data_IF_934191803424
#
_entry.id   IF_934191803424
#
_cell.length_a   1.000
_cell.length_b   1.000
_cell.length_c   1.000
_cell.angle_alpha   90.00
_cell.angle_beta   90.00
_cell.angle_gamma   90.00
#
_symmetry.space_group_name_H-M   'P 1'
#
loop_
_entity.id
_entity.type
_entity.pdbx_description
1 polymer ?
#
# COMPACT_ATOMS: atom_id res chain seq x y z
N UNK A 1 -26.23 -73.06 -11.54
CA UNK A 1 -25.68 -72.03 -13.22
C UNK A 1 -25.71 -70.83 -12.09
N UNK A 2 -24.50 -69.76 -12.35
CA UNK A 2 -23.99 -68.78 -11.49
C UNK A 2 -23.27 -68.84 -10.89
N UNK A 3 -22.44 -68.93 -10.67
CA UNK A 3 -21.17 -68.75 -10.40
C UNK A 3 -20.66 -67.89 -11.20
N UNK A 4 -19.87 -66.35 -10.54
CA UNK A 4 -19.77 -65.36 -11.70
C UNK A 4 -19.98 -63.97 -11.48
N UNK A 5 -20.50 -63.66 -10.48
CA UNK A 5 -20.47 -62.21 -9.98
C UNK A 5 -19.97 -61.59 -8.54
N UNK A 6 -18.76 -62.49 -8.31
CA UNK A 6 -17.92 -62.00 -7.94
C UNK A 6 -17.03 -61.02 -8.50
N UNK A 7 -16.91 -59.67 -8.43
CA UNK A 7 -15.87 -58.63 -9.01
C UNK A 7 -16.97 -57.64 -9.71
N UNK A 8 -16.63 -56.21 -9.01
CA UNK A 8 -17.19 -55.28 -9.40
C UNK A 8 -18.30 -54.82 -8.65
N UNK A 9 -18.54 -54.07 -7.57
CA UNK A 9 -18.79 -52.77 -7.57
C UNK A 9 -18.82 -52.13 -6.14
N UNK A 10 -17.18 -52.25 -5.74
CA UNK A 10 -17.19 -51.59 -4.37
C UNK A 10 -16.77 -50.20 -5.43
N UNK A 11 -17.76 -49.90 -5.52
CA UNK A 11 -17.49 -48.07 -5.72
C UNK A 11 -17.96 -47.42 -4.31
N UNK A 12 -16.85 -47.25 -4.19
CA UNK A 12 -16.43 -46.49 -2.59
C UNK A 12 -16.84 -44.88 -3.39
N UNK A 13 -18.38 -44.44 -2.59
CA UNK A 13 -18.60 -43.29 -2.85
C UNK A 13 -17.86 -42.75 -2.09
N UNK A 14 -16.64 -42.09 -2.08
CA UNK A 14 -15.29 -41.02 -1.70
C UNK A 14 -16.12 -39.92 -2.71
N UNK A 15 -17.47 -38.97 -1.84
CA UNK A 15 -17.64 -37.79 -2.15
C UNK A 15 -16.53 -36.99 -1.75
N UNK A 16 -15.78 -36.65 -3.36
CA UNK A 16 -14.67 -35.27 -2.42
C UNK A 16 -15.33 -34.50 -2.55
N UNK A 17 -15.72 -34.36 -1.52
CA UNK A 17 -15.91 -32.74 -1.30
C UNK A 17 -14.91 -31.88 -1.39
N UNK A 18 -14.77 -31.27 -3.12
CA UNK A 18 -14.04 -30.40 -3.08
C UNK A 18 -14.33 -28.54 -2.40
N UNK A 19 -13.30 -28.53 -1.33
CA UNK A 19 -13.49 -27.97 -0.50
C UNK A 19 -13.16 -26.46 -1.20
N UNK A 20 -13.38 -25.60 -2.45
CA UNK A 20 -13.24 -24.84 -2.72
C UNK A 20 -12.92 -23.56 -1.80
N UNK A 21 -11.60 -23.49 -1.39
CA UNK A 21 -10.54 -22.24 -0.61
C UNK A 21 -10.27 -21.82 -1.74
N UNK A 22 -11.06 -20.29 -1.49
CA UNK A 22 -10.45 -18.99 -2.35
C UNK A 22 -9.50 -19.14 -1.02
N UNK A 23 -8.51 -19.22 -1.80
CA UNK A 23 -6.81 -19.23 -1.37
C UNK A 23 -6.88 -17.42 -1.73
N UNK A 24 -7.29 -16.81 -0.52
CA UNK A 24 -6.98 -15.09 -0.57
C UNK A 24 -5.31 -15.14 -0.98
N UNK A 25 -4.74 -14.54 -2.05
CA UNK A 25 -3.45 -14.64 -1.79
C UNK A 25 -2.93 -13.99 -0.89
N UNK A 26 -1.70 -14.28 -0.48
CA UNK A 26 -1.24 -13.43 0.97
C UNK A 26 -0.28 -12.31 0.68
N UNK A 27 -1.02 -10.84 1.31
CA UNK A 27 -0.90 -9.76 0.87
C UNK A 27 0.74 -9.12 1.63
N UNK A 28 1.37 -8.59 0.92
CA UNK A 28 2.73 -7.66 1.85
C UNK A 28 2.11 -7.00 2.76
N UNK A 29 2.33 -6.61 3.95
CA UNK A 29 2.04 -5.94 5.02
C UNK A 29 2.61 -4.21 4.34
N UNK A 30 2.47 -3.12 4.42
CA UNK A 30 2.70 -1.99 4.49
C UNK A 30 2.89 -0.72 5.50
N UNK A 31 3.75 -0.23 6.18
CA UNK A 31 3.46 0.29 7.15
C UNK A 31 4.32 1.83 6.86
N UNK A 32 3.59 2.81 6.98
CA UNK A 32 3.86 4.21 6.52
C UNK A 32 4.30 5.31 7.50
N UNK A 33 5.23 5.74 7.54
CA UNK A 33 5.91 7.10 8.28
C UNK A 33 6.14 8.28 7.59
N UNK A 34 5.66 9.44 8.15
CA UNK A 34 6.25 10.81 7.34
C UNK A 34 7.58 10.98 7.40
N UNK A 35 7.91 11.46 6.98
CA UNK A 35 9.29 12.52 7.28
C UNK A 35 9.83 13.99 7.12
N UNK A 36 9.65 14.43 8.16
CA UNK A 36 9.20 15.93 8.11
C UNK A 36 10.36 16.72 7.27
N UNK A 37 10.88 16.97 6.44
CA UNK A 37 11.68 17.54 6.06
C UNK A 37 12.14 18.65 6.74
N UNK A 38 12.02 20.02 7.57
CA UNK A 38 12.50 20.81 8.46
C UNK A 38 13.19 20.07 9.63
N UNK A 39 12.35 19.12 10.54
CA UNK A 39 13.53 18.33 11.60
C UNK A 39 13.96 17.34 11.22
N UNK A 40 13.97 16.48 10.02
CA UNK A 40 14.06 15.06 9.81
C UNK A 40 13.98 14.06 10.39
N UNK A 41 12.53 14.13 11.09
CA UNK A 41 11.76 13.69 11.91
C UNK A 41 10.76 12.47 11.36
N UNK A 42 10.83 11.41 11.71
CA UNK A 42 10.28 9.85 11.33
C UNK A 42 9.19 9.95 12.02
N UNK A 43 7.48 9.94 11.59
CA UNK A 43 6.68 9.88 12.71
C UNK A 43 5.64 8.82 12.29
N UNK A 44 5.54 7.90 12.85
CA UNK A 44 4.70 6.67 12.66
C UNK A 44 3.22 7.08 12.01
N UNK A 45 2.81 6.38 11.23
CA UNK A 45 1.04 6.55 10.68
C UNK A 45 0.56 5.27 10.91
N UNK A 46 0.06 5.12 11.81
CA UNK A 46 -0.54 3.59 12.62
C UNK A 46 -2.25 3.99 11.96
N UNK A 47 -2.81 5.19 11.88
CA UNK A 47 -4.07 4.79 11.21
C UNK A 47 -4.16 6.12 10.76
N UNK A 48 -5.13 6.01 9.92
CA UNK A 48 -4.94 7.17 8.77
C UNK A 48 -6.01 8.90 9.61
N UNK A 49 -5.61 8.80 10.44
CA UNK A 49 -5.73 10.25 11.06
C UNK A 49 -5.05 11.31 10.75
N UNK A 50 -5.84 12.64 10.76
CA UNK A 50 -5.49 14.10 10.25
C UNK A 50 -4.34 14.64 11.28
N UNK A 51 -4.56 14.00 12.85
CA UNK A 51 -3.66 14.88 13.73
C UNK A 51 -2.49 14.10 13.64
N UNK A 52 -1.80 12.98 12.66
CA UNK A 52 -0.71 12.38 13.11
C UNK A 52 -0.04 12.28 11.46
N UNK A 53 -0.87 12.19 10.53
CA UNK A 53 -0.91 11.91 9.50
C UNK A 53 -0.68 12.74 8.27
N UNK A 54 -0.71 13.98 8.64
CA UNK A 54 -0.54 15.17 7.38
C UNK A 54 0.40 15.32 7.17
N UNK A 55 1.03 15.43 5.65
CA UNK A 55 2.21 15.63 5.44
C UNK A 55 2.17 16.92 4.57
N UNK A 56 2.77 17.89 5.46
CA UNK A 56 2.56 19.39 4.85
C UNK A 56 3.56 19.43 3.98
N UNK A 57 3.46 20.23 2.81
CA UNK A 57 4.12 20.39 1.41
C UNK A 57 3.95 22.03 1.60
N UNK A 58 4.96 22.84 1.82
CA UNK A 58 5.17 24.21 1.48
C UNK A 58 5.18 24.51 -0.49
N UNK A 59 4.44 25.40 -0.87
CA UNK A 59 4.52 25.80 -2.13
C UNK A 59 5.45 27.04 -2.56
N UNK A 60 7.23 26.68 -1.78
CA UNK A 60 8.16 27.39 -2.23
C UNK A 60 9.32 26.65 -3.19
N UNK A 61 10.01 27.19 -3.94
CA UNK A 61 11.12 26.89 -4.72
C UNK A 61 12.10 25.94 -3.52
N UNK A 62 11.86 24.26 -3.80
CA UNK A 62 12.51 23.34 -2.96
C UNK A 62 12.20 22.46 -1.49
N UNK A 63 10.70 22.78 -1.48
CA UNK A 63 10.12 22.17 -0.13
C UNK A 63 8.99 20.79 -0.92
N UNK A 64 10.20 19.66 -0.28
CA UNK A 64 9.55 18.39 -0.88
C UNK A 64 8.42 17.92 0.25
N UNK A 65 7.67 17.31 0.43
CA UNK A 65 7.71 16.16 2.10
C UNK A 65 7.37 14.88 1.12
N UNK A 66 8.18 14.10 2.35
CA UNK A 66 8.49 12.84 1.91
C UNK A 66 7.38 11.79 2.59
N UNK A 67 7.14 10.01 2.48
CA UNK A 67 6.85 9.51 3.60
C UNK A 67 7.95 8.30 3.11
N UNK A 68 8.31 7.54 4.22
CA UNK A 68 9.20 6.27 3.95
C UNK A 68 7.68 5.16 4.59
N UNK A 69 8.16 4.10 3.07
CA UNK A 69 7.11 3.09 3.31
C UNK A 69 8.09 1.91 3.72
N UNK A 70 7.55 0.87 4.66
CA UNK A 70 8.22 0.02 5.06
C UNK A 70 7.59 -1.38 4.81
N UNK A 71 8.30 -2.47 4.13
CA UNK A 71 7.22 -3.79 4.25
C UNK A 71 7.73 -4.41 5.40
N UNK A 72 6.68 -4.58 6.36
CA UNK A 72 6.48 -5.71 7.45
C UNK A 72 6.39 -7.02 7.37
N UNK A 73 6.11 -7.34 6.15
CA UNK A 73 6.39 -8.72 5.54
C UNK A 73 7.55 -9.67 5.75
N UNK A 74 7.38 -11.22 6.43
CA UNK A 74 8.43 -11.59 6.46
C UNK A 74 9.36 -12.27 5.46
N UNK A 75 8.10 -12.58 4.81
CA UNK A 75 8.56 -13.17 3.11
C UNK A 75 8.01 -12.92 2.01
N UNK A 76 6.99 -11.84 1.69
CA UNK A 76 6.49 -11.53 0.87
C UNK A 76 6.89 -10.25 0.81
N UNK A 77 7.33 -9.89 -0.64
CA UNK A 77 8.21 -8.84 -1.46
C UNK A 77 6.60 -8.29 -1.79
N UNK A 78 6.69 -6.59 -1.33
CA UNK A 78 5.81 -5.88 -1.80
C UNK A 78 6.12 -5.56 -3.19
N UNK A 79 5.18 -5.27 -4.24
CA UNK A 79 5.40 -5.04 -5.90
C UNK A 79 4.47 -4.04 -5.77
N UNK A 80 5.51 -2.73 -6.57
CA UNK A 80 5.06 -2.31 -7.27
C UNK A 80 4.28 -1.02 -6.23
N UNK A 81 4.78 -0.56 -4.89
CA UNK A 81 3.99 0.13 -4.33
C UNK A 81 3.81 1.98 -4.54
N UNK A 82 2.97 2.63 -4.58
CA UNK A 82 3.13 4.03 -5.24
C UNK A 82 2.26 4.61 -4.43
N UNK A 83 1.71 5.99 -4.63
CA UNK A 83 0.79 6.84 -4.24
C UNK A 83 -0.22 6.95 -5.16
N UNK A 84 -1.55 6.84 -4.79
CA UNK A 84 -2.39 7.31 -5.60
C UNK A 84 -3.18 8.68 -5.41
N UNK A 85 -2.80 9.64 -6.46
CA UNK A 85 -2.97 11.35 -5.71
C UNK A 85 -4.54 11.25 -6.42
N UNK A 86 -5.28 11.21 -5.63
CA UNK A 86 -6.41 12.29 -5.73
C UNK A 86 -6.41 13.40 -6.98
N UNK A 87 -7.58 13.18 -7.67
CA UNK A 87 -7.99 14.29 -8.54
C UNK A 87 -7.96 16.09 -7.72
N UNK A 88 -8.15 15.78 -6.96
CA UNK A 88 -8.03 17.04 -6.20
C UNK A 88 -6.60 17.44 -6.27
N UNK A 89 -5.48 16.91 -5.83
CA UNK A 89 -4.53 17.15 -5.73
C UNK A 89 -3.48 16.94 -7.42
N UNK A 90 -4.47 16.88 -8.31
CA UNK A 90 -3.45 16.19 -9.55
C UNK A 90 -2.94 17.91 -10.18
N UNK A 91 -2.16 17.86 -10.67
CA UNK A 91 -1.53 19.41 -11.05
C UNK A 91 -0.88 19.95 -10.24
N UNK A 92 -1.24 19.97 -8.99
CA UNK A 92 -0.58 20.96 -7.79
C UNK A 92 0.34 20.10 -6.80
N UNK A 93 0.15 18.61 -6.94
CA UNK A 93 1.06 17.90 -5.85
C UNK A 93 1.78 16.48 -7.03
N UNK A 94 2.74 16.49 -7.10
CA UNK A 94 3.89 15.48 -8.06
C UNK A 94 4.76 14.76 -7.26
N UNK A 95 4.86 13.37 -7.31
CA UNK A 95 5.36 12.95 -6.93
C UNK A 95 7.08 12.63 -7.18
N UNK A 96 7.94 12.40 -7.01
CA UNK A 96 9.44 12.38 -7.49
C UNK A 96 10.19 12.25 -6.49
N UNK A 97 10.56 10.66 -7.85
CA UNK A 97 10.21 11.34 -9.14
C UNK A 97 9.48 10.29 -9.01
N UNK A 98 8.62 10.18 -10.06
CA UNK A 98 7.45 9.37 -10.58
C UNK A 98 7.27 7.91 -10.71
N UNK A 99 8.18 7.28 -9.20
CA UNK A 99 8.42 5.57 -9.49
C UNK A 99 7.29 5.11 -8.34
N UNK A 100 7.19 4.09 -9.03
CA UNK A 100 6.77 2.48 -7.44
C UNK A 100 8.10 1.85 -7.06
N UNK A 101 7.59 1.95 -6.00
CA UNK A 101 9.10 1.28 -5.70
C UNK A 101 8.36 -0.37 -5.14
N UNK A 102 9.63 -1.51 -5.16
CA UNK A 102 9.06 -3.03 -5.13
C UNK A 102 9.98 -2.58 -3.54
N UNK A 103 9.65 -3.39 -2.59
CA UNK A 103 10.32 -3.83 -1.35
C UNK A 103 10.50 -4.96 -0.64
N UNK A 104 11.59 -5.74 -0.93
CA UNK A 104 11.56 -6.99 -0.17
C UNK A 104 11.14 -7.15 0.84
N UNK A 105 10.92 -8.08 1.79
CA UNK A 105 10.54 -8.02 3.60
C UNK A 105 11.69 -7.18 4.11
N UNK A 106 10.97 -6.60 5.22
CA UNK A 106 11.50 -6.16 6.04
C UNK A 106 12.32 -4.78 5.64
N UNK A 107 12.51 -4.26 4.51
CA UNK A 107 13.70 -3.38 3.66
C UNK A 107 12.61 -2.51 3.69
N UNK A 108 12.64 -1.12 3.57
CA UNK A 108 11.80 0.58 3.24
C UNK A 108 12.32 1.05 2.47
N UNK A 109 11.69 1.75 1.90
CA UNK A 109 12.11 3.01 0.81
C UNK A 109 10.79 4.24 1.17
N UNK A 110 11.35 5.47 0.30
CA UNK A 110 10.66 6.86 0.29
C UNK A 110 10.28 7.16 -0.73
N UNK A 111 9.00 7.26 -0.76
CA UNK A 111 8.17 8.68 -2.13
C UNK A 111 8.10 10.03 -1.72
N UNK A 112 8.80 11.11 -2.63
CA UNK A 112 8.87 12.07 -2.09
C UNK A 112 7.59 12.76 -2.95
N UNK A 113 7.20 13.75 -2.80
CA UNK A 113 6.29 15.11 -3.23
C UNK A 113 6.78 16.18 -3.10
N UNK A 114 6.45 17.22 -4.28
CA UNK A 114 6.41 18.19 -4.08
C UNK A 114 5.31 18.76 -4.48
N UNK A 115 4.84 20.40 -4.22
CA UNK A 115 3.52 21.07 -4.42
C UNK A 115 4.08 21.92 -5.10
N UNK A 116 2.87 22.56 -5.80
CA UNK A 116 2.98 23.59 -7.32
C UNK A 116 1.98 25.01 -6.77
N UNK A 117 1.31 25.19 -5.67
CA UNK A 117 0.39 25.85 -5.78
C UNK A 117 0.36 27.21 -4.87
N UNK A 118 -0.02 28.60 -5.37
CA UNK A 118 0.45 29.83 -4.44
C UNK A 118 -1.15 29.73 -3.49
N UNK A 119 -2.10 28.99 -3.91
CA UNK A 119 -3.34 28.76 -2.72
C UNK A 119 -3.15 27.78 -1.86
N UNK A 120 -3.58 28.09 -0.40
CA UNK A 120 -3.62 26.85 0.16
C UNK A 120 -4.35 25.77 0.07
N UNK A 121 -4.00 24.14 0.30
CA UNK A 121 -4.90 23.36 -0.21
C UNK A 121 -5.20 22.32 1.06
N UNK A 122 -6.48 22.31 1.24
CA UNK A 122 -6.44 21.46 2.66
C UNK A 122 -6.18 20.00 2.99
N UNK A 123 -5.97 19.50 4.02
CA UNK A 123 -5.37 18.33 4.25
C UNK A 123 -6.44 17.04 3.28
N UNK A 124 -6.15 16.39 2.23
CA UNK A 124 -6.55 15.31 1.48
C UNK A 124 -6.27 14.01 1.41
N UNK A 125 -6.63 13.03 1.74
CA UNK A 125 -6.55 11.61 2.09
C UNK A 125 -6.11 11.19 0.62
N UNK A 126 -4.63 10.37 0.86
CA UNK A 126 -4.04 10.27 -0.34
C UNK A 126 -3.69 8.29 0.15
N UNK A 127 -4.09 7.43 -0.75
CA UNK A 127 -3.88 6.24 -0.75
C UNK A 127 -2.81 5.48 -1.32
N UNK A 128 -1.72 5.09 -0.70
CA UNK A 128 -0.82 4.09 -0.79
C UNK A 128 -0.88 2.84 -0.63
N UNK A 129 -0.63 2.04 -1.74
CA UNK A 129 -0.99 0.64 -2.41
C UNK A 129 -0.16 0.05 -3.07
N UNK A 130 0.53 -1.19 -3.00
CA UNK A 130 1.17 -2.09 -4.31
C UNK A 130 0.22 -3.20 -4.84
N UNK A 131 0.49 -4.13 -5.69
CA UNK A 131 -0.13 -5.06 -6.35
C UNK A 131 -0.62 -6.01 -5.58
N UNK A 132 0.14 -6.07 -4.69
CA UNK A 132 0.08 -7.34 -3.21
C UNK A 132 -0.50 -6.88 -1.88
N UNK A 133 -0.43 -5.85 -1.86
CA UNK A 133 -0.67 -4.89 -0.56
C UNK A 133 -1.66 -4.24 -0.12
N UNK A 134 -1.64 -4.67 0.91
CA UNK A 134 -2.92 -3.61 1.68
C UNK A 134 -2.88 -2.27 1.86
N UNK A 135 -4.11 -1.38 1.85
CA UNK A 135 -4.07 -0.07 1.67
C UNK A 135 -3.38 0.15 2.60
N UNK A 136 -2.60 1.56 2.18
CA UNK A 136 -1.76 2.93 3.19
C UNK A 136 -2.79 4.01 3.25
N UNK A 137 -2.85 4.60 4.26
CA UNK A 137 -2.94 6.11 3.92
C UNK A 137 -2.36 7.06 4.59
N UNK A 138 -1.94 8.58 4.54
CA UNK A 138 -2.15 9.52 4.86
C UNK A 138 -2.41 10.65 4.07
N UNK A 139 -2.63 11.95 4.63
CA UNK A 139 -2.67 13.25 4.39
C UNK A 139 -2.03 14.02 3.48
N UNK A 140 -2.31 14.87 2.23
CA UNK A 140 -1.55 15.69 2.09
C UNK A 140 -2.11 17.25 2.13
N UNK A 141 -1.55 18.26 2.93
CA UNK A 141 -1.91 19.66 2.66
C UNK A 141 -0.77 20.30 2.17
N UNK A 142 -1.27 21.52 1.10
CA UNK A 142 -0.46 22.52 0.50
C UNK A 142 -0.53 23.91 1.33
N UNK A 143 0.59 24.31 1.40
CA UNK A 143 0.61 25.78 2.36
C UNK A 143 1.95 26.62 1.34
N UNK A 144 0.82 27.78 1.43
CA UNK A 144 1.68 28.69 0.41
C UNK A 144 2.99 28.88 0.91
#
# INVERSE_FOLDING_TARGET
MYQNILKKIIVASISTLLLMTTATAEQAQIKLNLISEKTKEIRPCPHPSFAYCTLTISSGTGFTGSIQITNQSTSITAQNVTAIIPGSLSGVVFPNPPTSITLSPGTSGVLSFTGSTISPIPPTLVEVKGDNTQSGFFYIEVLP
#
